data_IF_394758697483
#
_entry.id   IF_394758697483
#
_cell.length_a   1.000
_cell.length_b   1.000
_cell.length_c   1.000
_cell.angle_alpha   90.00
_cell.angle_beta   90.00
_cell.angle_gamma   90.00
#
_symmetry.space_group_name_H-M   'P 1'
#
loop_
_entity.id
_entity.type
_entity.pdbx_description
1 polymer ?
#
# COMPACT_ATOMS: atom_id res chain seq x y z
N UNK A 1 -12.48 2.88 5.11
CA UNK A 1 -12.29 2.76 4.10
C UNK A 1 -10.13 3.26 4.08
N UNK A 2 -9.29 2.55 3.85
CA UNK A 2 -7.99 2.61 4.24
C UNK A 2 -7.39 2.99 2.65
N UNK A 3 -6.75 4.11 2.75
CA UNK A 3 -6.09 4.50 0.95
C UNK A 3 -4.42 4.33 1.64
N UNK A 4 -3.46 3.46 0.62
CA UNK A 4 -2.17 3.54 0.45
C UNK A 4 -1.77 4.85 -0.89
N UNK A 5 -0.74 4.95 -0.70
CA UNK A 5 -0.11 5.66 -1.70
C UNK A 5 0.98 5.33 -1.81
N UNK A 6 1.55 4.80 -3.14
CA UNK A 6 2.90 4.54 -3.54
C UNK A 6 3.56 5.33 -4.86
N UNK A 7 4.75 5.48 -4.61
CA UNK A 7 5.21 6.41 -5.70
C UNK A 7 6.37 5.80 -6.38
N UNK A 8 6.53 5.59 -7.85
CA UNK A 8 7.50 4.98 -8.49
C UNK A 8 7.93 5.28 -9.50
N UNK A 9 9.00 4.64 -10.02
CA UNK A 9 9.26 4.96 -11.68
C UNK A 9 9.18 4.27 -12.75
N UNK A 10 9.00 3.15 -12.14
CA UNK A 10 8.27 1.89 -13.22
C UNK A 10 7.04 1.98 -13.73
N UNK A 11 6.40 2.81 -15.24
CA UNK A 11 4.81 2.72 -14.74
C UNK A 11 5.12 1.20 -15.68
N UNK A 12 6.02 0.58 -16.88
CA UNK A 12 5.47 -1.01 -16.77
C UNK A 12 5.03 -2.45 -15.51
N UNK A 13 6.06 -1.73 -14.44
CA UNK A 13 6.07 -2.74 -13.37
C UNK A 13 4.31 -2.40 -12.46
N UNK A 14 3.84 -0.84 -12.89
CA UNK A 14 2.24 -0.81 -11.97
C UNK A 14 1.64 -1.53 -12.98
N UNK A 15 1.10 -1.29 -14.48
CA UNK A 15 0.29 -1.71 -15.21
C UNK A 15 0.64 -3.38 -14.72
N UNK A 16 2.21 -3.77 -15.73
CA UNK A 16 1.87 -5.15 -15.49
C UNK A 16 1.55 -6.13 -14.08
N UNK A 17 1.77 -5.51 -12.93
CA UNK A 17 1.13 -6.18 -12.37
C UNK A 17 -0.23 -6.32 -11.47
N UNK A 18 -1.07 -5.34 -11.91
CA UNK A 18 -2.34 -4.87 -12.11
C UNK A 18 -3.24 -5.54 -13.41
N UNK A 19 -2.88 -5.33 -14.56
CA UNK A 19 -3.61 -5.53 -15.36
C UNK A 19 -3.06 -7.42 -15.53
N UNK A 20 -2.22 -8.24 -15.61
CA UNK A 20 -2.06 -9.53 -15.54
C UNK A 20 -3.05 -10.22 -14.63
N UNK A 21 -3.19 -9.69 -12.71
CA UNK A 21 -4.82 -10.27 -12.21
C UNK A 21 -5.65 -10.20 -12.95
N UNK A 22 -6.14 -8.74 -13.67
CA UNK A 22 -7.31 -8.55 -14.64
C UNK A 22 -7.35 -10.01 -15.51
N UNK A 23 -6.30 -10.20 -16.88
CA UNK A 23 -5.95 -11.45 -17.66
C UNK A 23 -6.21 -12.45 -16.94
N UNK A 24 -5.88 -12.55 -16.23
CA UNK A 24 -6.26 -13.95 -14.91
C UNK A 24 -7.66 -14.39 -14.17
N UNK A 25 -8.48 -13.68 -14.67
CA UNK A 25 -9.53 -13.32 -14.30
C UNK A 25 -9.46 -12.82 -12.72
N UNK A 26 -8.79 -12.62 -11.94
CA UNK A 26 -8.76 -12.14 -10.60
C UNK A 26 -9.27 -10.63 -10.48
N UNK A 27 -10.09 -10.33 -11.28
CA UNK A 27 -10.69 -8.49 -11.23
C UNK A 27 -11.17 -8.33 -12.12
N UNK A 28 -11.22 -6.76 -12.14
CA UNK A 28 -11.84 -5.83 -13.55
C UNK A 28 -11.42 -4.13 -13.51
N UNK A 29 -11.06 -4.15 -14.81
CA UNK A 29 -10.84 -3.13 -15.16
C UNK A 29 -12.32 -2.08 -14.97
N UNK A 30 -12.30 -1.22 -14.21
CA UNK A 30 -13.44 -0.68 -14.01
C UNK A 30 -13.55 0.95 -14.26
N UNK A 31 -12.32 1.46 -14.92
CA UNK A 31 -12.72 3.23 -15.46
C UNK A 31 -11.29 2.74 -15.89
N UNK A 32 -10.76 4.31 -16.97
CA UNK A 32 -9.92 4.75 -17.65
C UNK A 32 -10.15 6.09 -17.75
N UNK A 33 -9.24 6.97 -18.06
CA UNK A 33 -8.93 8.49 -17.83
C UNK A 33 -7.91 8.80 -19.06
N UNK A 34 -8.00 9.15 -20.18
CA UNK A 34 -6.94 9.29 -21.27
C UNK A 34 -6.47 8.17 -21.73
N UNK A 35 -6.76 7.30 -21.21
CA UNK A 35 -6.08 5.69 -21.61
C UNK A 35 -7.47 4.81 -22.51
N UNK A 36 -7.15 4.21 -23.55
CA UNK A 36 -7.79 3.44 -24.25
C UNK A 36 -8.52 2.05 -23.60
N UNK A 37 -9.95 1.24 -24.16
CA UNK A 37 -10.24 0.47 -23.26
C UNK A 37 -10.98 -0.24 -24.52
N UNK A 38 -10.96 -0.97 -25.05
CA UNK A 38 -12.36 -1.56 -25.43
C UNK A 38 -13.51 -2.47 -25.09
N UNK A 39 -13.34 -2.47 -23.99
CA UNK A 39 -14.58 -3.29 -23.24
C UNK A 39 -14.66 -4.59 -23.30
N UNK A 40 -13.20 -5.61 -23.46
CA UNK A 40 -13.07 -6.87 -24.31
C UNK A 40 -12.91 -7.32 -22.72
N UNK A 41 -12.91 -6.93 -21.42
CA UNK A 41 -12.43 -7.42 -20.03
C UNK A 41 -10.87 -7.79 -19.89
N UNK A 42 -10.05 -7.60 -20.95
CA UNK A 42 -9.07 -7.70 -20.84
C UNK A 42 -8.06 -6.26 -20.89
N UNK A 43 -6.67 -6.13 -20.24
CA UNK A 43 -5.82 -5.30 -20.58
C UNK A 43 -4.84 -5.39 -21.20
N UNK A 44 -4.47 -4.72 -22.08
CA UNK A 44 -3.22 -4.66 -23.73
C UNK A 44 -2.45 -3.68 -22.35
N UNK A 45 -1.62 -4.14 -22.13
CA UNK A 45 -0.50 -3.77 -20.99
C UNK A 45 0.70 -2.75 -22.01
N UNK A 46 0.72 -2.85 -23.35
CA UNK A 46 2.10 -2.49 -24.03
C UNK A 46 1.05 -1.40 -24.44
N UNK A 47 -0.22 -1.26 -25.06
CA UNK A 47 -0.71 -0.38 -25.06
C UNK A 47 -1.54 1.05 -24.46
N UNK A 48 -1.42 0.34 -22.88
CA UNK A 48 -1.69 1.16 -22.26
C UNK A 48 -0.65 2.30 -21.71
N UNK A 49 0.64 1.36 -21.76
CA UNK A 49 1.38 2.19 -21.79
C UNK A 49 2.45 3.01 -22.55
N UNK A 50 1.81 2.65 -23.72
CA UNK A 50 2.12 3.96 -24.82
C UNK A 50 0.95 5.27 -24.50
N UNK A 51 -0.11 4.30 -24.49
CA UNK A 51 -1.07 6.00 -24.37
C UNK A 51 -0.57 6.70 -22.65
N UNK A 52 -0.26 6.28 -21.70
CA UNK A 52 0.42 7.15 -20.48
C UNK A 52 1.68 7.91 -21.47
N UNK A 53 2.33 6.87 -21.94
CA UNK A 53 3.92 7.97 -22.06
C UNK A 53 3.09 9.08 -23.16
N UNK A 54 2.08 9.35 -23.75
CA UNK A 54 1.82 10.60 -24.58
C UNK A 54 1.57 11.65 -23.77
N UNK A 55 1.17 11.51 -22.38
CA UNK A 55 1.13 12.51 -21.35
C UNK A 55 2.46 12.12 -20.23
N UNK A 56 3.61 12.19 -20.61
CA UNK A 56 4.73 12.10 -20.16
C UNK A 56 5.76 12.75 -20.72
N UNK A 57 6.37 14.09 -20.91
CA UNK A 57 6.95 14.58 -21.75
C UNK A 57 8.54 13.90 -21.12
N UNK A 58 9.36 14.28 -21.92
CA UNK A 58 10.73 13.78 -21.94
C UNK A 58 11.65 14.46 -21.11
N UNK A 59 11.27 15.65 -20.85
CA UNK A 59 12.08 16.61 -20.73
C UNK A 59 11.47 16.60 -18.55
N UNK A 60 11.10 15.78 -17.67
CA UNK A 60 10.52 15.31 -16.32
C UNK A 60 11.53 15.47 -15.35
N UNK A 61 11.98 16.55 -14.22
CA UNK A 61 12.24 16.67 -13.00
C UNK A 61 12.27 15.38 -12.74
N UNK A 62 11.69 15.03 -12.30
CA UNK A 62 10.99 13.24 -11.34
C UNK A 62 11.66 12.63 -12.20
N UNK A 63 12.52 11.70 -11.13
CA UNK A 63 12.77 10.30 -11.63
C UNK A 63 11.63 9.72 -11.34
N UNK A 64 10.68 9.78 -10.47
CA UNK A 64 9.35 8.73 -9.42
C UNK A 64 8.04 9.16 -10.16
N UNK A 65 7.65 9.42 -11.60
CA UNK A 65 6.57 10.12 -12.31
C UNK A 65 5.11 8.96 -11.55
N UNK A 66 5.20 7.86 -11.60
CA UNK A 66 4.21 6.94 -11.39
C UNK A 66 3.88 7.18 -9.79
N UNK A 67 2.29 7.06 -9.78
CA UNK A 67 1.68 6.74 -8.51
C UNK A 67 0.23 5.78 -8.64
N UNK A 68 0.54 4.73 -7.80
CA UNK A 68 -0.09 3.40 -7.11
C UNK A 68 -0.80 3.84 -6.17
N UNK A 69 -2.11 3.98 -6.01
CA UNK A 69 -2.73 3.97 -5.01
C UNK A 69 -3.89 2.97 -4.70
N UNK A 70 -3.81 2.59 -4.03
CA UNK A 70 -4.96 1.41 -3.14
C UNK A 70 -6.06 1.79 -2.29
N UNK A 71 -7.45 1.64 -2.20
CA UNK A 71 -8.74 1.93 -1.70
C UNK A 71 -8.70 0.72 -1.56
N UNK A 72 -9.16 0.36 0.14
CA UNK A 72 -9.36 -0.35 1.05
C UNK A 72 -10.48 -0.29 1.78
N UNK A 73 -11.83 -0.86 0.95
CA UNK A 73 -13.49 -0.31 1.85
C UNK A 73 -13.17 -1.03 3.33
N UNK A 74 -14.13 -1.38 4.42
CA UNK A 74 -14.01 -2.79 5.05
C UNK A 74 -14.98 -3.89 4.65
N UNK A 75 -14.09 -5.31 4.91
CA UNK A 75 -14.57 -6.14 4.57
C UNK A 75 -16.00 -6.73 4.66
N UNK A 76 -16.97 -5.83 5.63
CA UNK A 76 -18.63 -5.21 5.75
C UNK A 76 -19.10 -4.83 4.33
N UNK A 77 -18.42 -3.95 4.36
CA UNK A 77 -19.17 -2.69 3.14
C UNK A 77 -19.28 -3.82 1.67
N UNK A 78 -20.59 -3.94 1.29
CA UNK A 78 -21.06 -3.90 0.25
C UNK A 78 -21.22 -2.82 -0.28
N UNK A 79 -20.28 -2.90 -2.20
CA UNK A 79 -20.26 -1.71 -2.75
C UNK A 79 -20.11 -2.52 -4.25
N UNK A 80 -20.86 -2.04 -5.41
CA UNK A 80 -21.33 -2.11 -6.56
C UNK A 80 -19.57 -1.81 -7.33
N UNK A 81 -19.86 -2.47 -8.04
CA UNK A 81 -18.53 -1.66 -9.46
C UNK A 81 -18.92 -0.63 -9.39
N UNK A 82 -20.40 0.19 -10.08
CA UNK A 82 -20.64 1.75 -9.90
C UNK A 82 -20.04 2.10 -8.96
N UNK A 83 -20.31 2.05 -7.70
CA UNK A 83 -19.81 2.42 -6.26
C UNK A 83 -18.83 2.65 -6.38
N UNK A 84 -17.73 1.30 -6.16
CA UNK A 84 -16.42 1.83 -6.75
C UNK A 84 -16.06 2.42 -7.92
N UNK A 85 -16.42 2.54 -9.07
CA UNK A 85 -15.93 3.78 -10.34
C UNK A 85 -16.16 4.87 -9.59
N UNK A 86 -17.18 5.41 -8.93
CA UNK A 86 -17.57 6.51 -8.31
C UNK A 86 -16.51 7.25 -7.51
N UNK A 87 -16.09 6.32 -6.57
CA UNK A 87 -15.37 6.25 -5.06
C UNK A 87 -14.03 6.89 -5.77
N UNK A 88 -13.55 5.99 -6.41
CA UNK A 88 -12.19 6.18 -7.22
C UNK A 88 -12.24 7.53 -7.68
N UNK A 89 -13.13 7.97 -8.74
CA UNK A 89 -12.87 9.15 -9.36
C UNK A 89 -13.31 10.15 -8.29
N UNK A 90 -14.50 10.16 -7.59
CA UNK A 90 -14.20 11.45 -6.43
C UNK A 90 -12.91 11.37 -5.75
N UNK A 91 -12.31 10.16 -5.25
CA UNK A 91 -10.92 10.37 -4.85
C UNK A 91 -9.84 10.85 -5.25
N UNK A 92 -9.49 10.76 -6.52
CA UNK A 92 -8.72 11.44 -7.66
C UNK A 92 -9.06 12.53 -7.77
N UNK A 93 -10.55 13.32 -8.04
CA UNK A 93 -10.83 14.73 -8.23
C UNK A 93 -9.96 15.38 -7.20
N UNK A 94 -10.62 14.64 -5.71
CA UNK A 94 -10.74 15.86 -4.90
C UNK A 94 -8.82 15.86 -3.84
N UNK A 95 -8.09 14.28 -4.43
CA UNK A 95 -6.50 14.44 -4.50
C UNK A 95 -5.91 15.37 -5.23
N UNK A 96 -6.60 15.79 -6.51
CA UNK A 96 -5.53 16.49 -7.66
C UNK A 96 -5.79 16.04 -8.60
N UNK A 97 -5.80 14.57 -8.84
CA UNK A 97 -5.88 13.47 -10.19
C UNK A 97 -6.43 13.47 -11.31
N UNK A 98 -7.70 14.08 -10.43
CA UNK A 98 -9.04 13.65 -11.86
C UNK A 98 -8.99 14.22 -13.28
N UNK A 99 -7.98 15.17 -13.58
CA UNK A 99 -7.73 15.19 -14.86
C UNK A 99 -6.41 14.84 -15.51
N UNK A 100 -5.58 14.29 -14.73
CA UNK A 100 -4.60 13.02 -15.29
C UNK A 100 -5.19 11.79 -15.79
N UNK A 101 -4.15 11.21 -16.71
CA UNK A 101 -3.84 9.76 -17.22
C UNK A 101 -4.32 8.75 -16.03
N UNK A 102 -5.63 7.81 -15.80
CA UNK A 102 -5.06 6.90 -14.89
C UNK A 102 -6.27 5.41 -15.36
N UNK A 103 -5.77 4.44 -14.91
CA UNK A 103 -6.75 3.25 -14.88
C UNK A 103 -6.98 2.94 -13.08
N UNK A 104 -7.99 2.21 -13.48
CA UNK A 104 -8.59 1.84 -12.04
C UNK A 104 -9.48 0.55 -12.00
N UNK A 105 -8.58 -0.52 -11.03
CA UNK A 105 -8.76 -1.85 -11.48
C UNK A 105 -9.42 -2.77 -10.15
N UNK A 106 -10.58 -2.96 -9.99
CA UNK A 106 -10.76 -3.89 -8.73
C UNK A 106 -10.46 -5.05 -9.02
N UNK A 107 -9.44 -5.32 -7.90
CA UNK A 107 -8.93 -6.79 -7.60
C UNK A 107 -10.21 -8.08 -6.53
N UNK A 108 -10.46 -8.75 -6.67
CA UNK A 108 -11.13 -10.10 -6.18
C UNK A 108 -10.37 -10.78 -6.10
N UNK A 109 -9.20 -11.24 -5.67
CA UNK A 109 -8.25 -11.89 -5.46
C UNK A 109 -8.09 -12.95 -4.24
N UNK A 110 -8.93 -12.05 -3.35
CA UNK A 110 -9.09 -11.81 -1.28
C UNK A 110 -10.45 -11.97 -0.96
N UNK A 111 -10.60 -12.00 0.23
CA UNK A 111 -12.41 -12.34 0.44
C UNK A 111 -13.04 -10.55 0.75
N UNK A 112 -11.70 -9.65 0.46
CA UNK A 112 -12.11 -8.22 0.51
C UNK A 112 -11.69 -7.56 -0.84
N UNK A 113 -12.42 -7.21 -1.57
CA UNK A 113 -12.72 -6.11 -2.91
C UNK A 113 -12.10 -5.07 -2.73
N UNK A 114 -10.91 -5.05 -3.41
CA UNK A 114 -10.02 -3.50 -3.29
C UNK A 114 -10.08 -2.99 -4.81
N UNK A 115 -9.79 -1.21 -4.76
CA UNK A 115 -9.37 -1.07 -6.20
C UNK A 115 -7.71 -0.68 -5.55
N UNK A 116 -7.10 -1.01 -7.09
CA UNK A 116 -5.75 -0.26 -7.36
C UNK A 116 -6.57 0.98 -8.47
N UNK A 117 -5.69 2.14 -8.43
CA UNK A 117 -5.35 2.98 -9.31
C UNK A 117 -4.09 3.24 -9.76
N UNK A 118 -3.62 3.55 -10.74
CA UNK A 118 -2.16 3.44 -11.49
C UNK A 118 -2.60 4.87 -12.29
N UNK A 119 -2.02 5.99 -11.94
CA UNK A 119 -1.79 7.65 -12.38
C UNK A 119 -0.13 7.56 -12.71
N UNK A 120 0.04 8.91 -13.66
CA UNK A 120 0.98 9.86 -13.64
C UNK A 120 0.92 11.34 -12.07
N UNK A 121 1.83 11.61 -12.20
CA UNK A 121 2.16 12.82 -10.79
C UNK A 121 2.97 14.21 -11.62
N UNK A 122 2.87 14.04 -12.88
CA UNK A 122 3.50 14.87 -13.72
C UNK A 122 1.96 15.55 -14.34
N UNK A 123 2.80 16.71 -14.47
CA UNK A 123 1.51 17.66 -15.73
C UNK A 123 2.33 17.78 -16.91
N UNK A 124 1.64 18.24 -17.96
CA UNK A 124 2.24 18.28 -19.58
C UNK A 124 3.51 18.92 -19.96
N UNK A 125 4.16 19.61 -18.77
CA UNK A 125 5.07 20.44 -18.74
C UNK A 125 6.47 19.81 -18.42
N UNK A 126 5.87 18.29 -17.60
CA UNK A 126 6.59 17.26 -17.07
C UNK A 126 7.04 18.01 -15.28
N UNK A 127 6.12 18.90 -14.95
CA UNK A 127 6.23 19.60 -13.28
C UNK A 127 5.54 18.52 -12.26
N UNK A 128 5.68 17.89 -11.05
CA UNK A 128 4.88 16.77 -10.43
C UNK A 128 3.62 17.71 -10.03
N UNK A 129 2.80 17.22 -9.79
CA UNK A 129 1.85 17.58 -9.19
C UNK A 129 1.69 17.73 -7.71
N UNK A 130 0.89 18.62 -7.02
CA UNK A 130 1.22 18.82 -5.51
C UNK A 130 0.79 17.99 -4.80
N UNK A 131 1.48 17.28 -4.14
CA UNK A 131 1.65 15.61 -3.29
C UNK A 131 1.75 16.15 -1.53
N UNK A 132 1.73 17.56 -1.70
CA UNK A 132 2.30 18.07 0.15
C UNK A 132 1.15 16.99 0.97
N UNK A 133 1.78 16.66 2.02
CA UNK A 133 1.06 16.46 2.60
C UNK A 133 -0.43 15.78 2.56
N UNK A 134 0.14 14.37 1.23
CA UNK A 134 -0.91 13.55 0.24
C UNK A 134 -1.24 12.28 1.63
N UNK A 135 -0.89 11.84 2.34
CA UNK A 135 -1.37 11.10 3.56
C UNK A 135 -2.50 11.81 4.57
N UNK A 136 -2.23 13.06 4.88
CA UNK A 136 -3.40 13.54 5.38
C UNK A 136 -4.63 13.85 4.97
N UNK A 137 -4.30 14.75 3.66
CA UNK A 137 -5.32 15.15 2.60
C UNK A 137 -6.26 13.68 1.90
N UNK A 138 -5.33 12.41 1.61
CA UNK A 138 -5.68 11.12 1.41
C UNK A 138 -6.89 10.63 3.03
N UNK A 139 -6.49 10.85 3.92
CA UNK A 139 -6.93 10.34 5.03
C UNK A 139 -8.50 11.50 5.18
N UNK A 140 -8.07 12.61 4.91
CA UNK A 140 -9.69 13.59 4.92
C UNK A 140 -10.67 12.76 4.16
N UNK A 141 -9.82 13.18 2.80
CA UNK A 141 -11.16 12.35 1.65
C UNK A 141 -11.91 11.34 2.06
N UNK A 142 -10.87 10.17 2.46
CA UNK A 142 -11.76 9.11 2.68
C UNK A 142 -12.29 8.98 4.15
N UNK A 143 -12.33 9.83 4.73
CA UNK A 143 -13.28 10.29 5.73
C UNK A 143 -14.40 10.28 5.26
N UNK A 144 -14.66 11.70 4.19
CA UNK A 144 -15.59 11.80 3.93
C UNK A 144 -16.31 10.92 2.76
N UNK A 145 -15.82 10.01 1.89
CA UNK A 145 -16.07 9.22 1.27
C UNK A 145 -17.05 8.43 1.45
N UNK A 146 -16.00 8.07 3.27
CA UNK A 146 -17.04 6.52 4.13
C UNK A 146 -18.32 7.73 4.36
N UNK A 147 -18.42 8.45 5.19
CA UNK A 147 -19.79 9.50 5.19
C UNK A 147 -20.90 8.89 4.24
N UNK A 148 -20.29 9.75 3.05
CA UNK A 148 -21.12 10.02 1.47
C UNK A 148 -21.54 8.48 1.14
N UNK A 149 -20.79 7.32 1.62
CA UNK A 149 -21.12 6.30 0.36
C UNK A 149 -21.71 4.94 2.10
N UNK A 150 -21.99 5.87 3.41
CA UNK A 150 -22.69 4.66 4.32
C UNK A 150 -21.12 3.58 4.47
N UNK A 151 -19.80 4.16 4.30
CA UNK A 151 -19.27 3.06 4.85
C UNK A 151 -19.06 2.71 6.16
N UNK A 152 -18.11 1.49 6.97
CA UNK A 152 -17.38 1.57 7.92
C UNK A 152 -16.28 2.31 7.76
N UNK A 153 -16.36 3.05 9.40
CA UNK A 153 -15.08 4.14 8.83
C UNK A 153 -13.50 3.08 9.65
N UNK A 154 -12.79 3.14 8.50
CA UNK A 154 -11.26 2.72 9.51
C UNK A 154 -10.98 3.30 10.51
N UNK A 155 -11.45 3.34 11.84
CA UNK A 155 -10.52 3.84 13.14
C UNK A 155 -9.70 2.97 13.21
N UNK A 156 -8.76 3.59 13.55
CA UNK A 156 -7.52 2.95 14.35
C UNK A 156 -8.41 2.03 15.70
N UNK A 157 -8.40 0.61 15.34
CA UNK A 157 -8.94 -0.26 16.37
C UNK A 157 -8.11 0.52 17.09
N UNK A 158 -8.82 1.15 18.72
CA UNK A 158 -8.34 1.50 19.95
C UNK A 158 -7.15 0.45 20.36
N UNK A 159 -5.83 0.96 20.35
CA UNK A 159 -4.71 -0.44 20.54
C UNK A 159 -5.23 -1.55 21.55
N UNK A 160 -5.39 -2.42 21.23
CA UNK A 160 -6.08 -4.03 21.74
C UNK A 160 -5.61 -3.84 22.65
N UNK A 161 -5.61 -3.33 23.97
CA UNK A 161 -5.27 -3.76 25.19
C UNK A 161 -4.54 -5.05 25.20
N UNK A 162 -3.08 -4.69 24.90
CA UNK A 162 -2.21 -5.90 24.88
C UNK A 162 -2.47 -6.99 25.08
N UNK A 163 -2.87 -8.16 24.51
CA UNK A 163 -2.80 -9.18 25.07
C UNK A 163 -1.67 -9.94 25.97
N UNK A 164 -1.60 -10.39 26.78
CA UNK A 164 -0.40 -10.35 27.60
C UNK A 164 0.06 -11.28 27.04
N UNK A 165 1.37 -10.44 27.47
CA UNK A 165 2.63 -11.19 25.74
C UNK A 165 3.26 -12.10 26.89
N UNK A 166 2.57 -13.78 25.69
CA UNK A 166 3.35 -14.60 25.75
C UNK A 166 4.80 -15.21 25.94
N UNK A 167 4.98 -15.89 26.68
CA UNK A 167 6.27 -16.13 26.08
C UNK A 167 6.46 -17.14 24.60
N UNK A 168 7.34 -17.10 24.13
CA UNK A 168 7.93 -17.88 22.87
C UNK A 168 7.78 -19.31 23.22
N UNK A 169 6.72 -20.01 22.63
CA UNK A 169 6.63 -21.23 22.45
C UNK A 169 7.07 -22.15 21.29
N UNK A 170 8.18 -23.16 21.29
CA UNK A 170 8.71 -23.36 20.11
C UNK A 170 7.76 -24.89 19.30
N UNK A 171 6.58 -25.11 20.19
CA UNK A 171 5.57 -25.96 20.06
C UNK A 171 4.58 -25.74 19.52
N UNK A 172 4.07 -24.27 19.67
CA UNK A 172 3.22 -23.95 19.14
C UNK A 172 3.33 -23.68 17.60
N UNK A 173 3.96 -23.70 16.69
CA UNK A 173 4.72 -23.22 15.35
C UNK A 173 4.90 -21.99 15.11
N UNK A 174 5.06 -21.13 13.75
CA UNK A 174 5.41 -19.72 13.85
C UNK A 174 6.08 -18.76 14.41
N UNK A 175 7.52 -19.37 15.04
CA UNK A 175 8.26 -19.08 16.03
C UNK A 175 8.98 -17.82 15.83
N UNK A 176 8.97 -17.34 14.24
CA UNK A 176 9.74 -16.32 13.82
C UNK A 176 8.53 -14.85 13.84
N UNK A 177 7.44 -15.09 13.98
CA UNK A 177 5.92 -14.52 14.15
C UNK A 177 6.05 -14.42 15.52
N UNK A 178 5.62 -14.96 16.95
CA UNK A 178 5.92 -14.85 17.82
C UNK A 178 7.35 -14.54 18.59
N UNK A 179 8.47 -14.48 18.31
CA UNK A 179 9.55 -13.52 18.40
C UNK A 179 9.45 -12.45 18.24
N UNK A 180 9.21 -12.34 17.13
CA UNK A 180 8.87 -10.74 16.19
C UNK A 180 7.75 -9.86 16.62
N UNK A 181 6.75 -10.22 16.90
CA UNK A 181 5.63 -9.77 18.37
C UNK A 181 5.95 -9.62 19.80
N UNK A 182 6.64 -10.73 20.32
CA UNK A 182 7.56 -10.62 21.37
C UNK A 182 8.15 -9.19 21.73
N UNK A 183 9.34 -9.24 20.81
CA UNK A 183 10.43 -8.35 20.65
C UNK A 183 9.76 -6.59 20.33
N UNK A 184 8.51 -6.62 19.28
CA UNK A 184 8.11 -5.70 19.17
C UNK A 184 7.16 -4.69 20.30
N UNK A 185 6.69 -5.42 21.22
CA UNK A 185 5.95 -5.20 22.27
C UNK A 185 6.68 -5.06 23.42
N UNK A 186 7.90 -5.45 23.72
CA UNK A 186 8.93 -5.09 24.52
C UNK A 186 9.76 -3.89 24.31
N UNK A 187 9.66 -3.79 22.93
CA UNK A 187 10.74 -2.83 22.68
C UNK A 187 9.51 -0.86 22.98
N UNK A 188 8.44 -1.40 22.64
CA UNK A 188 7.41 -0.34 23.20
C UNK A 188 7.05 -0.09 24.05
N UNK A 189 6.82 -0.97 25.67
CA UNK A 189 6.03 -1.03 26.66
C UNK A 189 7.72 -0.34 27.62
N UNK A 190 8.79 -1.22 27.26
CA UNK A 190 9.84 -0.70 28.43
C UNK A 190 10.95 0.06 27.57
N UNK A 191 11.77 0.75 28.44
CA UNK A 191 13.25 1.56 28.02
C UNK A 191 13.79 0.95 29.07
N UNK A 192 15.04 0.29 28.12
CA UNK A 192 16.28 -0.37 28.44
C UNK A 192 17.63 0.81 28.18
N UNK A 193 18.53 0.50 28.96
CA UNK A 193 19.68 1.77 28.82
C UNK A 193 21.14 1.40 28.67
N UNK A 194 21.18 -0.19 28.37
CA UNK A 194 21.71 -1.07 28.29
C UNK A 194 21.55 -2.43 27.17
N UNK A 195 22.40 -3.24 26.80
CA UNK A 195 22.05 -3.95 25.62
C UNK A 195 22.04 -5.58 26.99
N UNK A 196 22.61 -5.17 27.98
CA UNK A 196 22.60 -6.23 28.86
C UNK A 196 20.49 -6.40 29.57
N UNK A 197 20.50 -5.52 29.71
CA UNK A 197 18.97 -5.13 30.36
C UNK A 197 17.90 -5.63 28.99
N UNK A 198 18.21 -5.45 28.00
CA UNK A 198 17.67 -5.66 26.77
C UNK A 198 17.35 -7.04 27.04
N UNK A 199 18.65 -7.94 26.63
CA UNK A 199 19.00 -9.13 26.86
C UNK A 199 17.94 -10.47 28.09
N UNK A 200 18.48 -9.72 29.38
CA UNK A 200 17.47 -10.19 30.39
C UNK A 200 16.17 -9.96 30.41
N UNK A 201 15.45 -8.63 29.33
CA UNK A 201 14.21 -8.72 29.55
C UNK A 201 13.95 -9.62 28.44
N UNK A 202 14.54 -9.88 27.34
CA UNK A 202 14.13 -11.04 26.59
C UNK A 202 13.96 -12.31 26.90
N UNK A 203 15.25 -12.60 27.20
CA UNK A 203 15.19 -14.23 28.14
C UNK A 203 14.17 -14.58 28.72
N UNK A 204 13.31 -13.36 29.77
CA UNK A 204 12.02 -14.03 30.46
C UNK A 204 10.62 -14.52 29.64
N UNK A 205 10.54 -14.16 28.19
CA UNK A 205 10.18 -14.50 26.98
C UNK A 205 10.72 -15.63 26.26
N UNK A 206 11.88 -16.29 26.61
CA UNK A 206 12.59 -17.67 25.60
C UNK A 206 12.75 -16.77 25.00
N UNK A 207 13.78 -15.48 24.68
CA UNK A 207 14.42 -15.07 23.26
C UNK A 207 15.61 -15.02 24.37
N UNK A 208 16.53 -15.72 23.51
CA UNK A 208 17.94 -15.34 23.51
C UNK A 208 18.39 -14.37 22.32
N UNK A 209 19.46 -13.32 22.47
CA UNK A 209 19.84 -12.71 21.22
C UNK A 209 21.41 -12.41 21.56
N UNK A 210 21.98 -12.81 20.25
CA UNK A 210 22.98 -12.65 20.05
C UNK A 210 23.98 -11.44 19.12
N UNK A 211 24.77 -10.97 19.35
CA UNK A 211 25.74 -10.29 18.33
C UNK A 211 26.73 -10.95 17.60
N UNK A 212 26.36 -10.21 15.86
CA UNK A 212 26.50 -11.09 15.21
C UNK A 212 27.27 -10.18 13.80
N UNK A 213 28.57 -10.63 13.94
CA UNK A 213 29.71 -9.57 12.77
C UNK A 213 29.94 -10.40 11.96
N UNK A 214 30.16 -9.44 10.78
CA UNK A 214 30.62 -10.27 9.56
C UNK A 214 30.74 -9.30 8.15
N UNK A 215 31.07 -9.67 7.41
CA UNK A 215 30.81 -8.73 5.79
C UNK A 215 30.48 -9.69 5.20
N UNK A 216 29.11 -8.72 4.13
CA UNK A 216 29.18 -8.89 2.99
C UNK A 216 29.18 -8.06 1.70
N UNK A 217 29.87 -8.53 0.83
CA UNK A 217 29.91 -7.79 -0.46
C UNK A 217 31.12 -6.68 -0.27
N UNK A 218 32.18 -6.76 1.35
CA UNK A 218 32.87 -5.83 1.07
C UNK A 218 32.31 -4.98 1.82
N UNK A 219 31.10 -5.14 3.14
CA UNK A 219 30.79 -4.30 3.84
C UNK A 219 30.48 -4.73 5.14
N UNK A 220 31.48 -4.54 6.19
CA UNK A 220 31.48 -5.01 7.47
C UNK A 220 29.69 -4.32 7.85
N UNK A 221 29.16 -5.74 8.82
CA UNK A 221 27.94 -5.37 9.26
C UNK A 221 27.80 -5.86 11.04
N UNK A 222 27.51 -5.24 11.58
CA UNK A 222 27.18 -5.84 13.10
C UNK A 222 24.87 -5.47 13.41
N UNK A 223 24.89 -7.16 13.88
CA UNK A 223 23.49 -7.08 13.67
C UNK A 223 23.30 -7.64 15.04
N UNK A 224 22.06 -8.35 15.26
CA UNK A 224 21.54 -8.94 16.66
C UNK A 224 20.69 -10.08 15.88
N UNK A 225 20.92 -11.21 16.34
CA UNK A 225 20.42 -12.69 15.88
C UNK A 225 19.78 -13.27 16.94
#
# INVERSE_FOLDING_TARGET
MVAKISIGSSLYGALAYNGEKINKEQGRLLATNKIFNDGSGTVDIHRAMEDFLRYMPSAMRTEKPVIHISLNPHPDDRLTDTDFQNIAREYLEKLGYGNQPYMVYKHEDIDRHHLHIVSIRVDENGKCLNDRNNFHRSKAITRELEQKYGLHTAERKAQRLASPLKKVDLSAGEVKKQVGNAVKALSKGYRFQSMGEYRALLSLYNITVEEVRGEVRGREYHGLV
#
